data_IF_904205330629
#
_entry.id   IF_904205330629
#
_cell.length_a   1.000
_cell.length_b   1.000
_cell.length_c   1.000
_cell.angle_alpha   90.00
_cell.angle_beta   90.00
_cell.angle_gamma   90.00
#
_symmetry.space_group_name_H-M   'P 1'
#
loop_
_entity.id
_entity.type
_entity.pdbx_description
1 polymer ?
#
# COMPACT_ATOMS: atom_id res chain seq x y z
N UNK A 1 -11.74 3.22 -12.56
CA UNK A 1 -12.55 4.27 -13.25
C UNK A 1 -11.45 5.53 -13.46
N UNK A 2 -11.39 6.63 -12.31
CA UNK A 2 -10.43 7.57 -12.62
C UNK A 2 -9.02 7.38 -13.25
N UNK A 3 -7.78 6.10 -13.34
CA UNK A 3 -7.45 6.02 -14.07
C UNK A 3 -7.91 6.14 -15.63
N UNK A 4 -8.80 5.37 -15.92
CA UNK A 4 -9.72 5.48 -17.16
C UNK A 4 -10.20 6.27 -18.29
N UNK A 5 -10.39 7.16 -16.91
CA UNK A 5 -11.09 8.70 -17.55
C UNK A 5 -10.17 9.55 -18.03
N UNK A 6 -8.96 9.48 -17.08
CA UNK A 6 -7.99 10.48 -17.26
C UNK A 6 -6.56 9.85 -18.09
N UNK A 7 -7.32 8.48 -18.68
CA UNK A 7 -5.88 7.93 -19.37
C UNK A 7 -5.15 8.09 -18.61
N UNK A 8 -4.99 7.79 -17.50
CA UNK A 8 -3.65 7.42 -16.45
C UNK A 8 -3.26 6.27 -16.06
N UNK A 9 -2.12 5.78 -16.83
CA UNK A 9 -1.48 4.43 -16.19
C UNK A 9 -1.55 3.74 -14.89
N UNK A 10 -1.63 2.69 -14.35
CA UNK A 10 -1.92 2.24 -12.71
C UNK A 10 -0.80 3.00 -12.51
N UNK A 11 0.96 2.58 -13.29
CA UNK A 11 1.96 3.13 -12.63
C UNK A 11 2.53 4.15 -12.47
N UNK A 12 1.79 5.33 -13.00
CA UNK A 12 1.62 6.93 -12.82
C UNK A 12 0.82 7.07 -11.65
N UNK A 13 -0.54 6.66 -11.77
CA UNK A 13 -1.26 6.29 -10.69
C UNK A 13 -0.87 6.51 -9.28
N UNK A 14 0.06 5.43 -8.88
CA UNK A 14 0.87 4.57 -7.79
C UNK A 14 1.76 6.37 -7.39
N UNK A 15 2.23 7.08 -8.37
CA UNK A 15 2.85 8.05 -7.85
C UNK A 15 2.30 9.43 -7.30
N UNK A 16 0.97 9.39 -8.05
CA UNK A 16 0.22 10.45 -7.09
C UNK A 16 -0.93 10.49 -6.23
N UNK A 17 -1.32 9.22 -6.45
CA UNK A 17 -2.43 8.80 -5.51
C UNK A 17 -2.58 7.81 -4.55
N UNK A 18 -2.86 7.58 -3.11
CA UNK A 18 -2.41 6.88 -2.31
C UNK A 18 -3.62 5.36 -2.54
N UNK A 19 -4.33 5.22 -3.79
CA UNK A 19 -4.46 4.17 -3.90
C UNK A 19 -5.41 3.56 -3.11
N UNK A 20 -5.88 4.08 -1.94
CA UNK A 20 -6.91 3.73 -0.86
C UNK A 20 -6.18 3.34 0.31
N UNK A 21 -4.36 3.45 0.25
CA UNK A 21 -3.72 3.37 2.03
C UNK A 21 -3.92 5.12 1.85
N UNK A 22 -4.37 5.79 3.27
CA UNK A 22 -3.92 6.96 3.11
C UNK A 22 -2.85 7.21 4.40
N UNK A 23 -1.94 6.24 4.91
CA UNK A 23 -0.84 5.74 5.95
C UNK A 23 -0.25 4.24 5.76
N UNK A 24 0.79 5.06 5.79
CA UNK A 24 1.45 3.01 5.97
C UNK A 24 2.24 3.36 7.39
N UNK A 25 2.18 2.13 8.44
CA UNK A 25 2.81 2.12 9.41
C UNK A 25 4.02 1.19 9.50
N UNK A 26 5.22 1.12 10.05
CA UNK A 26 6.51 -0.21 10.64
C UNK A 26 5.96 -0.41 11.72
N UNK A 27 6.05 -1.44 12.12
CA UNK A 27 5.96 -2.23 13.32
C UNK A 27 6.57 -3.80 13.07
N UNK A 28 7.28 -4.23 14.39
CA UNK A 28 7.70 -5.35 14.44
C UNK A 28 6.91 -6.47 13.71
N UNK A 29 7.37 -7.34 13.30
CA UNK A 29 6.15 -8.73 12.20
C UNK A 29 5.54 -9.12 13.11
N UNK A 30 6.26 -9.71 14.49
CA UNK A 30 5.42 -10.54 15.47
C UNK A 30 4.20 -9.10 16.07
N UNK A 31 3.93 -8.06 15.73
CA UNK A 31 3.15 -7.12 16.01
C UNK A 31 2.13 -6.16 15.32
N UNK A 32 2.43 -6.81 13.49
CA UNK A 32 1.44 -6.97 12.42
C UNK A 32 0.05 -6.57 12.99
N UNK A 33 -0.04 -7.98 12.76
CA UNK A 33 -1.22 -8.57 12.66
C UNK A 33 -2.45 -7.89 14.24
N UNK A 34 -1.54 -7.89 15.76
CA UNK A 34 -2.00 -7.64 16.94
C UNK A 34 -2.74 -6.33 16.26
N UNK A 35 -1.93 -5.06 15.71
CA UNK A 35 -1.87 -3.84 15.15
C UNK A 35 -3.00 -3.37 14.38
N UNK A 36 -2.67 -4.41 13.54
CA UNK A 36 -4.54 -3.90 12.92
C UNK A 36 -5.27 -4.13 13.69
N UNK A 37 -5.92 -5.44 14.15
CA UNK A 37 -6.81 -5.38 15.28
C UNK A 37 -7.05 -4.64 16.31
N UNK A 38 -6.35 -3.82 16.78
CA UNK A 38 -6.14 -2.45 17.63
C UNK A 38 -6.56 -1.32 16.99
N UNK A 39 -6.25 -0.98 15.68
CA UNK A 39 -6.71 0.25 14.72
C UNK A 39 -7.92 -0.56 14.28
N UNK A 40 -8.77 -1.31 14.36
CA UNK A 40 -9.91 -1.93 13.66
C UNK A 40 -10.75 -1.51 14.98
N UNK A 41 -10.46 -1.94 16.11
CA UNK A 41 -10.68 -1.19 17.18
C UNK A 41 -11.09 -0.38 17.24
N UNK A 42 -10.50 0.67 17.12
CA UNK A 42 -10.41 2.08 16.94
C UNK A 42 -11.20 2.85 15.72
N UNK A 43 -11.99 2.15 15.37
CA UNK A 43 -12.77 2.56 13.79
C UNK A 43 -11.68 2.56 12.55
N UNK A 44 -10.17 2.34 12.85
CA UNK A 44 -9.91 2.46 11.62
C UNK A 44 -9.79 0.69 10.61
N UNK A 45 -9.67 1.25 9.16
CA UNK A 45 -9.75 -0.08 8.36
C UNK A 45 -8.21 0.07 8.26
N UNK A 46 -7.43 -0.84 8.23
CA UNK A 46 -5.89 -1.97 8.55
C UNK A 46 -6.08 -2.88 7.85
N UNK A 47 -5.09 -3.17 7.13
CA UNK A 47 -4.22 -4.18 6.68
C UNK A 47 -2.46 -4.14 6.56
N UNK A 48 -2.29 -5.50 6.68
CA UNK A 48 -0.65 -5.88 6.26
C UNK A 48 -0.61 -5.51 5.03
N UNK A 49 0.00 -4.35 4.26
CA UNK A 49 0.28 -3.87 3.95
C UNK A 49 1.46 -4.48 2.62
N UNK A 50 2.91 -5.05 3.66
CA UNK A 50 3.41 -5.36 2.82
C UNK A 50 4.88 -5.30 4.22
N UNK A 51 5.94 -5.72 3.37
CA UNK A 51 6.95 -5.55 4.36
C UNK A 51 8.57 -5.28 4.06
N UNK A 52 9.32 -4.83 4.98
CA UNK A 52 10.50 -4.50 4.23
C UNK A 52 11.76 -5.38 3.68
N UNK A 53 12.57 -5.22 2.92
CA UNK A 53 14.15 -5.47 2.09
C UNK A 53 14.58 -4.84 2.44
N UNK A 54 16.44 -5.66 2.57
CA UNK A 54 17.13 -4.96 2.15
C UNK A 54 17.70 -3.96 1.12
N UNK A 55 16.67 -4.28 -0.51
CA UNK A 55 16.75 -3.53 -1.44
C UNK A 55 16.16 -1.94 -1.16
N UNK A 56 16.69 -1.01 -1.99
CA UNK A 56 16.11 0.26 -2.24
C UNK A 56 15.09 0.12 -2.84
N UNK A 57 14.24 1.09 -2.82
CA UNK A 57 12.79 0.97 -4.03
C UNK A 57 11.67 0.04 -3.06
N UNK A 58 10.18 0.43 -4.53
CA UNK A 58 9.47 -0.09 -3.52
C UNK A 58 8.55 -1.05 -4.83
N UNK A 59 8.35 -2.00 -4.59
CA UNK A 59 7.53 -3.21 -5.73
C UNK A 59 6.37 -3.26 -5.07
N UNK A 60 4.99 -2.76 -5.83
CA UNK A 60 3.90 -3.07 -5.64
C UNK A 60 3.54 -4.06 -6.36
N UNK A 61 2.69 -5.33 -5.70
CA UNK A 61 1.43 -6.36 -6.85
C UNK A 61 0.30 -5.72 -6.55
N UNK A 62 -0.22 -5.77 -8.05
CA UNK A 62 -1.40 -4.52 -7.72
C UNK A 62 -2.05 -5.69 -9.17
N UNK A 63 -3.45 -5.28 -9.89
CA UNK A 63 -4.31 -5.55 -10.56
C UNK A 63 -3.89 -5.59 -12.52
N UNK A 64 -3.03 -4.86 -12.32
CA UNK A 64 -2.65 -4.60 -13.76
C UNK A 64 -0.74 -5.27 -13.50
N UNK A 65 -0.54 -5.68 -12.41
CA UNK A 65 0.96 -6.97 -12.76
C UNK A 65 1.74 -5.76 -11.30
N UNK A 66 3.20 -6.42 -11.68
CA UNK A 66 4.37 -5.83 -10.86
C UNK A 66 4.62 -4.68 -11.33
N UNK A 67 4.43 -3.37 -10.32
CA UNK A 67 5.32 -2.19 -10.34
C UNK A 67 6.24 -1.88 -9.59
N UNK A 68 7.17 -1.03 -10.01
CA UNK A 68 8.77 -1.16 -9.57
C UNK A 68 9.10 0.22 -9.35
N UNK A 69 9.57 1.00 -8.28
CA UNK A 69 9.76 2.42 -8.38
C UNK A 69 11.07 2.01 -7.50
N UNK A 70 12.03 3.09 -8.25
CA UNK A 70 13.84 3.22 -7.53
C UNK A 70 13.72 4.19 -7.19
#
# INVERSE_FOLDING_TARGET
RLCEIGGISPETAYLYWNMGNGMLLVVAPEAAEATVQQLAQSGYQAQVAGYLTAEAGVTLRVAAGELKYA
#
